data_IF_121060111866
#
_entry.id   IF_121060111866
#
_cell.length_a   1.000
_cell.length_b   1.000
_cell.length_c   1.000
_cell.angle_alpha   90.00
_cell.angle_beta   90.00
_cell.angle_gamma   90.00
#
_symmetry.space_group_name_H-M   'P 1'
#
loop_
_entity.id
_entity.type
_entity.pdbx_description
1 polymer ?
#
# COMPACT_ATOMS: atom_id res chain seq x y z
N UNK A 1 46.35 29.60 -8.98
CA UNK A 1 45.51 29.20 -7.42
C UNK A 1 46.73 28.43 -6.48
N UNK A 2 46.98 29.10 -5.61
CA UNK A 2 48.21 27.99 -4.75
C UNK A 2 47.80 26.75 -5.02
N UNK A 3 48.56 25.84 -5.36
CA UNK A 3 48.63 24.45 -4.83
C UNK A 3 48.20 23.97 -3.84
N UNK A 4 48.30 24.75 -2.34
CA UNK A 4 47.69 24.47 -1.36
C UNK A 4 46.33 24.81 -1.47
N UNK A 5 45.49 25.79 -1.91
CA UNK A 5 44.25 25.84 -1.94
C UNK A 5 43.75 24.92 -2.78
N UNK A 6 44.13 24.68 -3.45
CA UNK A 6 43.20 23.58 -5.06
C UNK A 6 43.22 22.53 -4.48
N UNK A 7 44.66 22.25 -3.36
CA UNK A 7 44.54 20.53 -2.60
C UNK A 7 43.30 20.67 -1.61
N UNK A 8 43.17 21.92 -0.37
CA UNK A 8 42.17 22.19 0.48
C UNK A 8 40.63 22.14 -0.18
N UNK A 9 40.94 22.69 -1.05
CA UNK A 9 39.32 22.40 -2.01
C UNK A 9 38.59 20.97 -2.60
N UNK A 10 39.81 20.27 -3.27
CA UNK A 10 39.25 19.25 -3.29
C UNK A 10 39.25 18.09 -2.20
N UNK A 11 39.61 18.25 -0.99
CA UNK A 11 39.82 17.67 0.34
C UNK A 11 38.22 18.13 0.63
N UNK A 12 38.19 19.19 0.70
CA UNK A 12 36.52 19.76 0.88
C UNK A 12 35.54 19.35 0.43
N UNK A 13 35.88 19.23 -1.16
CA UNK A 13 34.40 18.39 -2.35
C UNK A 13 34.52 17.55 -1.62
N UNK A 14 35.57 16.36 -1.67
CA UNK A 14 35.58 14.63 -1.20
C UNK A 14 34.27 15.02 -0.18
N UNK A 15 34.90 16.19 0.80
CA UNK A 15 34.02 15.66 1.88
C UNK A 15 32.73 16.34 2.18
N UNK A 16 32.17 16.81 0.93
CA UNK A 16 31.07 17.49 0.35
C UNK A 16 30.49 16.20 -0.40
N UNK A 17 31.16 15.45 -1.29
CA UNK A 17 30.51 14.24 -2.05
C UNK A 17 30.18 13.50 -0.70
N UNK A 18 31.19 13.06 0.27
CA UNK A 18 30.82 11.83 1.21
C UNK A 18 29.61 12.10 1.87
N UNK A 19 29.48 13.43 2.39
CA UNK A 19 28.04 14.28 3.22
C UNK A 19 27.41 13.64 2.39
N UNK A 20 26.90 13.79 0.41
CA UNK A 20 25.84 13.48 -0.36
C UNK A 20 25.41 12.00 0.05
N UNK A 21 26.58 11.53 -0.24
CA UNK A 21 26.53 9.41 -0.48
C UNK A 21 25.90 9.30 0.91
N UNK A 22 26.97 9.47 1.74
CA UNK A 22 26.15 9.28 3.12
C UNK A 22 24.51 10.02 4.06
N UNK A 23 23.73 10.99 2.79
CA UNK A 23 22.47 11.19 3.45
C UNK A 23 21.83 10.31 2.84
N UNK A 24 22.67 10.37 1.59
CA UNK A 24 21.09 9.44 0.57
C UNK A 24 21.04 8.03 0.73
N UNK A 25 22.73 7.24 1.05
CA UNK A 25 22.15 5.98 1.59
C UNK A 25 21.39 6.24 3.30
N UNK A 26 21.77 7.11 3.97
CA UNK A 26 21.25 6.98 5.52
C UNK A 26 19.67 6.95 4.83
N UNK A 27 19.07 7.73 3.82
CA UNK A 27 17.14 8.27 3.82
C UNK A 27 16.74 6.44 3.42
N UNK A 28 17.80 5.73 2.73
CA UNK A 28 17.39 4.74 1.66
C UNK A 28 17.11 3.65 2.82
N UNK A 29 18.49 3.55 3.76
CA UNK A 29 18.78 2.32 4.57
C UNK A 29 17.61 2.30 5.61
N UNK A 30 17.07 3.66 6.56
CA UNK A 30 16.75 3.66 7.69
C UNK A 30 15.20 3.32 7.81
N UNK A 31 15.42 2.42 8.60
CA UNK A 31 14.05 1.95 8.92
C UNK A 31 13.31 2.38 9.17
N UNK A 32 12.08 2.42 9.02
CA UNK A 32 10.98 3.09 9.19
C UNK A 32 10.04 3.17 10.87
N UNK A 33 9.85 1.45 11.34
CA UNK A 33 9.56 1.75 12.20
C UNK A 33 10.45 1.69 13.79
N UNK A 34 11.73 1.85 13.22
CA UNK A 34 12.63 2.30 14.31
C UNK A 34 12.61 4.30 14.31
N UNK A 35 12.09 4.62 13.22
CA UNK A 35 12.39 6.60 13.15
C UNK A 35 11.15 6.72 13.90
N UNK A 36 9.75 6.19 13.72
CA UNK A 36 8.50 5.98 14.42
C UNK A 36 8.85 6.12 15.58
N UNK A 37 9.23 4.67 16.14
CA UNK A 37 9.61 4.81 17.61
C UNK A 37 10.40 5.61 18.20
N UNK A 38 11.51 6.42 17.70
CA UNK A 38 12.53 7.21 17.84
C UNK A 38 11.70 8.86 18.13
N UNK A 39 10.77 8.85 17.05
CA UNK A 39 9.63 10.06 16.75
C UNK A 39 9.07 10.07 18.29
N UNK A 40 7.80 9.27 18.55
CA UNK A 40 7.26 9.00 19.50
C UNK A 40 7.74 9.10 21.11
N UNK A 41 8.89 8.83 21.17
CA UNK A 41 10.24 8.92 22.32
C UNK A 41 10.41 10.56 22.63
N UNK A 42 10.15 11.51 21.40
CA UNK A 42 10.30 12.92 21.57
C UNK A 42 11.59 12.79 20.34
N UNK A 43 11.97 12.54 19.49
CA UNK A 43 13.30 12.72 18.70
C UNK A 43 12.84 13.82 17.57
N UNK A 44 12.81 15.04 17.47
CA UNK A 44 12.73 16.17 16.01
C UNK A 44 13.54 16.03 15.55
N UNK A 45 14.64 14.94 15.37
CA UNK A 45 15.72 14.77 14.01
C UNK A 45 14.96 13.61 13.76
N UNK A 46 14.27 12.30 14.27
CA UNK A 46 13.53 11.41 13.60
C UNK A 46 12.70 11.85 12.75
N UNK A 47 11.87 12.69 13.33
CA UNK A 47 10.52 13.08 12.64
C UNK A 47 10.52 13.95 11.68
N UNK A 48 11.92 14.73 11.49
CA UNK A 48 12.38 15.61 10.17
C UNK A 48 12.98 14.19 9.01
N UNK A 49 13.49 13.48 9.44
CA UNK A 49 13.63 11.74 8.82
C UNK A 49 12.53 11.42 8.17
N UNK A 50 11.57 11.57 8.79
CA UNK A 50 10.51 11.08 8.64
C UNK A 50 9.83 11.42 7.73
N UNK A 51 9.56 13.37 7.46
CA UNK A 51 9.20 13.80 6.87
C UNK A 51 9.78 13.94 5.41
N UNK A 52 11.01 14.14 5.91
CA UNK A 52 12.28 13.50 4.35
C UNK A 52 11.83 12.47 3.49
N UNK A 53 10.99 11.67 4.01
CA UNK A 53 11.25 9.83 3.54
C UNK A 53 9.54 10.33 2.49
N UNK A 54 8.42 11.22 3.21
CA UNK A 54 7.76 11.50 2.09
C UNK A 54 7.69 11.38 0.63
N UNK A 55 8.92 12.40 0.63
CA UNK A 55 9.25 12.59 -0.74
C UNK A 55 10.97 12.06 -0.89
N UNK A 56 10.93 11.01 -1.15
CA UNK A 56 12.15 10.49 -1.00
C UNK A 56 12.78 10.20 -2.46
N UNK A 57 11.70 10.26 -3.79
CA UNK A 57 12.33 10.78 -5.20
C UNK A 57 13.09 12.02 -4.91
N UNK A 58 12.58 13.25 -4.62
CA UNK A 58 13.51 14.52 -4.72
C UNK A 58 14.32 14.82 -3.75
N UNK A 59 14.23 13.58 -2.91
CA UNK A 59 15.44 13.67 -1.74
C UNK A 59 16.87 12.88 -2.56
N UNK A 60 16.33 11.76 -3.18
CA UNK A 60 17.46 10.84 -3.92
C UNK A 60 17.88 11.93 -5.39
N UNK A 61 16.66 12.98 -5.95
CA UNK A 61 17.70 13.59 -7.15
C UNK A 61 18.37 14.77 -6.58
N UNK A 62 18.06 15.32 -4.93
CA UNK A 62 19.03 16.45 -4.18
C UNK A 62 20.13 15.97 -3.82
N UNK A 63 20.36 14.42 -4.04
CA UNK A 63 22.04 13.97 -3.50
C UNK A 63 22.37 13.79 -4.73
N UNK A 64 21.74 13.46 -5.56
CA UNK A 64 22.61 13.19 -7.21
C UNK A 64 22.88 14.42 -7.53
N UNK A 65 22.06 15.25 -7.95
CA UNK A 65 22.98 16.66 -8.09
C UNK A 65 24.08 17.20 -7.09
N UNK A 66 24.09 16.94 -5.70
CA UNK A 66 25.22 17.65 -4.77
C UNK A 66 26.17 16.32 -5.41
N UNK A 67 26.33 15.07 -5.03
CA UNK A 67 27.34 14.34 -6.16
C UNK A 67 27.75 14.83 -7.08
N UNK A 68 27.16 14.72 -8.31
CA UNK A 68 27.52 15.41 -9.32
C UNK A 68 28.28 16.64 -9.79
N UNK A 69 28.01 17.47 -8.59
CA UNK A 69 28.17 18.86 -8.82
C UNK A 69 29.52 18.55 -7.84
N UNK A 70 29.70 17.92 -6.87
CA UNK A 70 31.17 17.97 -6.16
C UNK A 70 32.00 17.06 -7.13
N UNK A 71 31.70 16.01 -7.37
CA UNK A 71 32.42 14.77 -8.33
C UNK A 71 33.35 15.60 -9.59
N UNK A 72 32.22 16.27 -10.02
CA UNK A 72 32.69 17.25 -11.26
C UNK A 72 33.93 18.49 -11.03
N UNK A 73 33.87 18.86 -10.02
CA UNK A 73 35.02 20.23 -9.52
C UNK A 73 35.68 19.38 -8.95
N UNK A 74 35.70 18.22 -8.20
CA UNK A 74 36.69 17.50 -7.42
C UNK A 74 37.67 16.99 -9.12
N UNK A 75 37.25 16.52 -9.92
CA UNK A 75 37.90 15.99 -10.96
C UNK A 75 38.61 17.37 -11.88
N UNK A 76 38.11 18.60 -11.69
CA UNK A 76 38.29 19.98 -12.27
C UNK A 76 39.55 20.76 -11.49
N UNK A 77 39.62 20.13 -10.34
CA UNK A 77 40.41 20.94 -9.19
C UNK A 77 41.83 20.03 -8.95
N UNK A 78 41.18 19.11 -8.22
CA UNK A 78 42.17 18.02 -7.86
C UNK A 78 42.81 17.22 -8.34
N UNK A 79 42.59 16.80 -10.18
CA UNK A 79 43.34 16.62 -10.80
C UNK A 79 44.56 17.25 -11.28
N UNK A 80 44.49 18.73 -11.55
CA UNK A 80 45.81 19.52 -11.36
C UNK A 80 46.53 19.43 -10.54
N UNK A 81 46.08 20.23 -9.19
CA UNK A 81 46.44 20.08 -7.85
C UNK A 81 47.47 19.30 -7.33
N UNK A 82 46.82 17.53 -7.64
CA UNK A 82 47.96 16.63 -7.15
C UNK A 82 48.63 16.23 -8.49
N UNK A 83 48.82 16.27 -10.00
CA UNK A 83 49.46 16.15 -10.65
C UNK A 83 50.86 16.94 -10.44
N UNK A 84 50.70 18.53 -10.17
CA UNK A 84 51.60 19.60 -9.47
C UNK A 84 52.17 19.04 -8.56
N UNK A 85 51.72 18.48 -7.58
CA UNK A 85 52.71 17.79 -6.18
C UNK A 85 53.57 16.47 -7.02
N UNK A 86 53.31 15.76 -8.09
CA UNK A 86 54.09 14.85 -9.13
C UNK A 86 55.24 15.21 -9.80
N UNK A 87 55.10 16.45 -10.21
CA UNK A 87 55.88 16.93 -11.15
C UNK A 87 57.32 16.80 -11.09
N UNK A 88 57.40 17.57 -9.60
CA UNK A 88 58.24 17.67 -9.36
C UNK A 88 59.15 16.54 -8.70
N UNK A 89 58.99 15.67 -8.33
CA UNK A 89 59.34 14.10 -7.56
C UNK A 89 59.59 13.64 -8.96
N UNK A 90 58.99 13.40 -10.21
CA UNK A 90 58.85 13.07 -11.51
C UNK A 90 60.57 13.92 -12.20
N UNK A 91 60.55 14.71 -12.30
CA UNK A 91 62.10 15.74 -12.29
C UNK A 91 63.16 15.11 -11.60
N UNK A 92 62.58 14.83 -10.58
CA UNK A 92 63.98 14.78 -9.56
C UNK A 92 64.69 13.00 -9.77
N UNK A 93 63.69 12.16 -10.19
CA UNK A 93 63.87 10.76 -10.47
C UNK A 93 64.80 10.69 -12.02
N UNK A 94 64.08 11.83 -12.67
CA UNK A 94 65.07 11.64 -14.82
C UNK A 94 64.31 11.47 -15.48
N UNK A 95 62.99 11.84 -14.97
CA UNK A 95 61.53 11.44 -16.13
C UNK A 95 61.82 12.79 -17.08
N UNK A 96 62.28 12.08 -18.31
CA UNK A 96 62.22 13.48 -19.49
C UNK A 96 60.93 13.86 -19.43
N UNK A 97 61.26 15.42 -19.87
CA UNK A 97 60.10 16.32 -19.78
C UNK A 97 59.10 16.01 -20.58
N UNK A 98 59.23 15.70 -21.89
CA UNK A 98 58.53 15.25 -22.31
C UNK A 98 57.20 14.30 -22.20
N UNK A 99 57.57 13.03 -20.82
CA UNK A 99 57.05 11.82 -20.56
C UNK A 99 56.41 12.30 -19.44
N UNK A 100 57.09 13.26 -18.39
CA UNK A 100 56.84 13.73 -17.32
C UNK A 100 55.14 14.36 -16.79
N UNK A 101 55.07 15.00 -17.66
CA UNK A 101 53.73 15.47 -17.48
C UNK A 101 52.51 14.27 -18.08
N UNK A 102 52.53 13.74 -18.92
CA UNK A 102 51.97 12.17 -18.95
C UNK A 102 51.76 11.45 -17.87
N UNK A 103 52.76 11.25 -17.53
CA UNK A 103 52.92 10.23 -16.34
C UNK A 103 52.22 10.82 -15.29
N UNK A 104 52.96 12.18 -15.24
CA UNK A 104 51.62 13.15 -13.75
C UNK A 104 50.44 13.02 -13.67
N UNK A 105 50.06 13.38 -14.89
CA UNK A 105 48.64 13.28 -15.29
C UNK A 105 48.11 12.05 -14.87
N UNK A 106 48.10 10.47 -15.51
CA UNK A 106 47.70 9.60 -15.38
C UNK A 106 47.74 8.91 -13.82
N UNK A 107 48.68 9.39 -13.25
CA UNK A 107 49.16 8.77 -11.81
C UNK A 107 48.03 9.92 -10.29
N UNK A 108 48.15 10.89 -11.24
CA UNK A 108 47.30 12.19 -10.49
C UNK A 108 45.73 11.90 -10.68
N UNK A 109 45.29 11.60 -11.88
CA UNK A 109 43.82 11.04 -12.18
C UNK A 109 42.82 9.65 -11.48
N UNK A 110 44.88 8.76 -11.56
CA UNK A 110 44.50 7.46 -10.85
C UNK A 110 44.05 7.98 -8.82
N UNK A 111 44.84 8.63 -8.37
CA UNK A 111 45.09 8.58 -7.57
C UNK A 111 43.73 9.42 -6.82
N UNK A 112 43.34 10.31 -7.43
CA UNK A 112 41.68 11.10 -7.37
C UNK A 112 40.90 10.54 -7.61
N UNK A 113 40.59 9.44 -8.51
CA UNK A 113 39.60 8.35 -8.47
C UNK A 113 39.58 7.33 -7.32
N UNK A 114 40.84 6.84 -7.11
CA UNK A 114 40.36 6.08 -6.26
C UNK A 114 40.34 6.78 -4.35
N UNK A 115 40.78 7.97 -4.39
CA UNK A 115 40.63 9.10 -3.51
C UNK A 115 38.77 9.32 -3.59
N UNK A 116 38.55 9.43 -4.51
CA UNK A 116 36.70 9.69 -4.71
C UNK A 116 35.99 8.19 -4.35
N UNK A 117 36.58 7.53 -4.77
CA UNK A 117 35.37 6.05 -4.80
C UNK A 117 35.93 6.07 -3.41
N UNK A 118 37.18 5.80 -2.57
CA UNK A 118 37.06 5.35 -1.17
C UNK A 118 36.31 6.25 -0.29
N UNK A 119 36.90 7.29 -0.48
CA UNK A 119 36.43 7.99 0.73
C UNK A 119 35.52 9.39 0.41
N UNK A 120 34.97 9.07 -0.76
CA UNK A 120 33.64 9.64 -1.54
C UNK A 120 32.83 9.01 -1.42
N UNK A 121 32.63 8.24 -1.56
CA UNK A 121 31.73 6.98 -1.67
C UNK A 121 31.43 6.05 -1.22
N UNK A 122 32.64 4.60 -1.07
CA UNK A 122 32.79 3.59 -0.49
C UNK A 122 32.52 3.44 0.83
N UNK A 123 33.38 4.76 1.68
CA UNK A 123 33.19 4.59 2.96
C UNK A 123 32.25 5.27 3.81
N UNK A 124 31.21 6.50 3.35
CA UNK A 124 30.43 6.82 3.85
C UNK A 124 29.36 6.42 3.18
N UNK A 125 29.38 5.46 2.89
CA UNK A 125 27.86 4.25 2.36
C UNK A 125 28.08 3.86 3.29
N UNK A 126 29.24 2.73 3.12
CA UNK A 126 29.00 1.70 4.33
C UNK A 126 29.26 2.48 5.56
N UNK A 127 29.65 3.28 6.39
CA UNK A 127 29.36 3.73 7.63
C UNK A 127 27.66 4.36 8.10
N UNK A 128 27.25 4.74 6.81
CA UNK A 128 25.25 5.26 6.93
C UNK A 128 24.58 3.76 6.97
N UNK A 129 24.76 2.35 5.78
CA UNK A 129 24.39 1.48 5.86
C UNK A 129 24.60 0.70 7.13
N UNK A 130 25.82 0.87 8.01
CA UNK A 130 25.95 0.65 9.17
C UNK A 130 25.29 0.80 10.52
N UNK A 131 24.70 2.44 10.47
CA UNK A 131 23.66 3.29 11.62
C UNK A 131 22.84 4.11 10.83
N UNK A 132 21.97 3.35 10.48
CA UNK A 132 21.43 4.64 9.03
C UNK A 132 20.38 5.55 9.75
N UNK A 133 19.95 4.95 10.94
CA UNK A 133 18.78 5.90 11.56
C UNK A 133 19.85 7.51 12.41
N UNK A 134 20.73 6.81 13.13
CA UNK A 134 21.81 8.18 13.35
C UNK A 134 22.13 8.63 12.66
N UNK A 135 22.49 8.06 11.50
CA UNK A 135 23.14 9.04 10.02
C UNK A 135 22.68 10.08 9.60
N UNK A 136 21.22 9.72 9.32
CA UNK A 136 19.90 10.18 9.07
C UNK A 136 19.86 10.99 9.78
N UNK A 137 19.71 11.36 11.15
CA UNK A 137 19.24 12.25 11.88
C UNK A 137 20.28 13.67 12.26
N UNK A 138 21.52 12.81 11.65
CA UNK A 138 22.76 14.12 11.94
C UNK A 138 22.61 14.51 10.75
N UNK A 139 22.47 14.10 9.42
CA UNK A 139 22.94 14.62 8.05
C UNK A 139 21.29 15.01 7.85
N UNK A 140 20.29 15.01 7.56
CA UNK A 140 18.78 14.86 6.97
C UNK A 140 18.65 16.37 7.38
N UNK A 141 19.11 17.02 8.66
CA UNK A 141 18.58 18.68 8.77
C UNK A 141 19.84 19.26 7.86
N UNK A 142 20.59 19.52 7.77
CA UNK A 142 21.80 20.23 6.66
C UNK A 142 21.46 19.59 5.53
N UNK A 143 20.88 18.81 4.69
CA UNK A 143 20.31 18.08 3.52
C UNK A 143 19.31 18.53 3.20
N UNK A 144 18.45 18.76 3.69
CA UNK A 144 17.06 19.39 3.32
C UNK A 144 17.57 20.73 2.93
N UNK A 145 18.33 21.67 3.92
CA UNK A 145 18.50 23.09 3.44
C UNK A 145 19.17 23.09 1.61
N UNK A 146 19.71 22.03 1.37
CA UNK A 146 20.27 21.68 -0.19
C UNK A 146 18.97 21.53 -0.77
N UNK A 147 18.11 19.95 -0.41
CA UNK A 147 17.21 20.21 -1.41
C UNK A 147 16.32 21.31 -1.31
N UNK A 148 15.85 22.00 -0.29
CA UNK A 148 14.95 23.67 -0.26
C UNK A 148 15.89 24.70 -1.78
N UNK A 149 17.50 24.55 -1.57
CA UNK A 149 17.65 25.74 -2.59
C UNK A 149 17.72 25.06 -4.08
N UNK A 150 17.96 23.31 -4.47
CA UNK A 150 18.11 22.92 -5.32
C UNK A 150 16.82 22.53 -5.86
N UNK A 151 15.81 22.71 -5.07
CA UNK A 151 13.99 22.86 -5.44
C UNK A 151 13.64 22.83 -6.95
N UNK A 152 14.14 24.37 -7.60
CA UNK A 152 13.58 24.88 -8.81
C UNK A 152 14.52 24.00 -9.71
N UNK A 153 15.71 23.69 -9.75
CA UNK A 153 16.66 22.81 -10.36
C UNK A 153 15.89 21.66 -10.50
N UNK A 154 15.67 20.73 -9.44
CA UNK A 154 15.03 19.48 -9.65
C UNK A 154 14.44 19.19 -10.24
N UNK A 155 12.83 20.22 -10.07
CA UNK A 155 11.82 20.06 -10.53
C UNK A 155 11.45 20.63 -12.11
N UNK A 156 12.53 21.44 -12.57
CA UNK A 156 12.60 21.51 -13.99
C UNK A 156 13.62 20.02 -14.34
N UNK A 157 14.09 19.25 -14.17
CA UNK A 157 14.88 18.18 -14.32
C UNK A 157 13.81 16.77 -14.78
N UNK A 158 12.98 16.51 -13.31
CA UNK A 158 12.07 16.07 -12.96
C UNK A 158 10.93 16.14 -14.61
N UNK A 159 10.65 17.28 -14.39
CA UNK A 159 9.67 18.17 -15.63
C UNK A 159 9.83 17.20 -16.90
N UNK A 160 11.24 17.75 -17.56
CA UNK A 160 11.96 17.44 -18.54
C UNK A 160 12.19 15.97 -18.68
N UNK A 161 12.23 14.78 -17.58
CA UNK A 161 12.71 13.56 -17.38
C UNK A 161 11.27 12.88 -17.60
N UNK A 162 10.13 13.91 -17.43
CA UNK A 162 8.82 13.06 -17.51
C UNK A 162 8.39 13.14 -19.03
N UNK A 163 8.27 14.86 -19.16
CA UNK A 163 8.07 14.72 -20.74
C UNK A 163 8.94 13.88 -21.51
N UNK A 164 9.84 13.49 -21.57
CA UNK A 164 10.98 12.55 -22.15
C UNK A 164 10.34 10.68 -22.16
N UNK A 165 9.86 10.32 -20.71
CA UNK A 165 9.50 9.50 -20.32
C UNK A 165 7.62 9.16 -21.34
N UNK A 166 6.80 10.33 -21.72
CA UNK A 166 5.91 10.18 -22.33
C UNK A 166 6.45 10.42 -23.52
N UNK A 167 7.19 11.03 -24.46
CA UNK A 167 7.37 10.64 -25.79
C UNK A 167 7.79 9.37 -26.20
N UNK A 168 8.23 8.37 -25.22
CA UNK A 168 8.56 7.15 -25.39
C UNK A 168 7.44 6.26 -25.13
N UNK A 169 6.38 6.72 -24.35
CA UNK A 169 4.70 5.99 -24.05
C UNK A 169 4.86 5.26 -23.16
N UNK A 170 5.84 5.87 -22.10
CA UNK A 170 5.80 5.32 -20.41
C UNK A 170 5.35 6.48 -19.38
N UNK A 171 4.24 5.93 -19.12
CA UNK A 171 3.91 6.78 -17.86
C UNK A 171 5.10 7.28 -16.61
N UNK A 172 4.70 8.03 -15.89
CA UNK A 172 5.64 8.49 -15.20
C UNK A 172 4.93 7.86 -13.89
N UNK A 173 5.63 7.00 -12.98
CA UNK A 173 5.23 6.29 -11.40
C UNK A 173 6.69 6.68 -10.71
N UNK A 174 5.93 7.43 -9.35
CA UNK A 174 7.20 7.82 -8.56
C UNK A 174 7.42 6.83 -8.02
N UNK A 175 8.88 6.67 -8.02
CA UNK A 175 9.71 5.80 -7.03
C UNK A 175 9.45 4.90 -6.31
N UNK A 176 7.95 5.09 -5.39
CA UNK A 176 7.81 5.18 -4.18
C UNK A 176 6.66 5.12 -3.44
N UNK A 177 6.00 4.80 -4.46
CA UNK A 177 4.48 4.13 -4.73
C UNK A 177 3.94 3.07 -3.89
N UNK A 178 4.52 2.95 -2.22
CA UNK A 178 5.10 1.40 -1.67
C UNK A 178 3.52 0.84 -1.38
N UNK A 179 1.79 1.63 -1.73
CA UNK A 179 0.83 1.33 -1.75
C UNK A 179 1.08 0.06 -2.44
N UNK A 180 1.19 -1.50 -2.59
CA UNK A 180 0.72 -2.24 -3.26
C UNK A 180 -0.72 -2.43 -3.81
N UNK A 181 -1.08 -2.73 -4.46
CA UNK A 181 -2.35 -3.07 -5.31
C UNK A 181 -2.97 -4.02 -4.55
N UNK A 182 -4.12 -4.58 -4.54
CA UNK A 182 -4.38 -5.26 -3.98
C UNK A 182 -4.06 -7.04 -5.04
N UNK A 183 -3.78 -6.64 -6.39
CA UNK A 183 -3.16 -7.79 -7.43
C UNK A 183 -1.80 -7.88 -7.25
N UNK A 184 -1.26 -6.92 -6.64
CA UNK A 184 0.50 -7.26 -6.42
C UNK A 184 0.43 -7.87 -4.85
N UNK A 185 -0.45 -7.52 -3.70
CA UNK A 185 0.00 -8.39 -3.08
C UNK A 185 -0.86 -10.03 -2.87
N UNK A 186 -1.69 -10.08 -3.83
CA UNK A 186 -2.16 -11.95 -4.62
C UNK A 186 -0.56 -12.40 -5.64
N UNK A 187 -0.11 -11.29 -5.77
CA UNK A 187 0.66 -11.90 -6.83
C UNK A 187 2.06 -12.66 -5.62
N UNK A 188 2.13 -12.04 -4.91
CA UNK A 188 3.28 -11.61 -3.94
C UNK A 188 3.01 -12.95 -2.76
N UNK A 189 1.65 -13.20 -2.57
CA UNK A 189 0.90 -14.32 -1.59
C UNK A 189 1.12 -15.65 -2.57
N UNK A 190 1.20 -15.57 -4.10
CA UNK A 190 1.38 -16.85 -4.73
C UNK A 190 3.02 -16.73 -4.65
N UNK A 191 3.99 -15.82 -5.05
CA UNK A 191 5.51 -16.30 -4.92
C UNK A 191 5.58 -16.90 -3.14
N UNK A 192 5.29 -16.25 -2.61
CA UNK A 192 5.71 -16.66 -1.00
C UNK A 192 4.99 -18.34 -0.84
N UNK A 193 3.97 -19.03 -1.62
CA UNK A 193 3.53 -20.25 -1.68
C UNK A 193 4.58 -21.02 -2.34
N UNK A 194 4.93 -20.82 -3.71
CA UNK A 194 5.96 -21.56 -4.34
C UNK A 194 6.67 -21.06 -3.73
N UNK A 195 7.59 -20.65 -2.87
CA UNK A 195 9.01 -21.34 -1.99
C UNK A 195 9.11 -21.96 -0.27
N UNK A 196 7.56 -21.85 -0.63
CA UNK A 196 7.60 -22.68 0.88
C UNK A 196 7.20 -21.88 2.08
N UNK A 197 6.92 -20.73 2.12
CA UNK A 197 6.79 -20.05 3.35
C UNK A 197 5.75 -19.71 3.62
N UNK A 198 4.68 -20.14 2.90
CA UNK A 198 2.91 -20.41 3.28
C UNK A 198 2.68 -21.17 3.03
N UNK A 199 1.93 -22.15 3.78
CA UNK A 199 1.04 -23.29 3.89
C UNK A 199 -0.09 -23.27 2.90
N UNK A 200 -0.77 -24.24 2.29
CA UNK A 200 -2.23 -24.01 0.96
C UNK A 200 -3.13 -22.74 2.12
N UNK A 201 -3.38 -23.42 3.27
CA UNK A 201 -4.51 -23.22 3.93
C UNK A 201 -4.67 -21.59 4.45
N UNK A 202 -2.79 -21.50 4.81
CA UNK A 202 -2.44 -19.76 5.25
C UNK A 202 -3.12 -19.04 3.88
N UNK A 203 -2.02 -19.50 2.65
CA UNK A 203 -2.78 -18.61 1.84
C UNK A 203 -3.83 -18.31 1.02
N UNK A 204 -5.11 -19.13 1.33
CA UNK A 204 -5.78 -19.47 0.51
C UNK A 204 -7.11 -18.52 1.70
N UNK A 205 -6.34 -18.35 3.00
CA UNK A 205 -6.48 -17.59 4.36
C UNK A 205 -7.03 -16.32 3.83
N UNK A 206 -5.19 -15.89 3.67
CA UNK A 206 -5.36 -14.59 3.00
C UNK A 206 -5.85 -13.54 1.64
N UNK A 207 -5.71 -14.89 1.01
CA UNK A 207 -6.10 -14.46 -0.57
C UNK A 207 -7.92 -14.16 -0.47
N UNK A 208 -8.73 -15.02 0.56
CA UNK A 208 -9.78 -14.56 0.79
C UNK A 208 -10.13 -12.93 1.53
N UNK A 209 -9.32 -12.83 2.34
CA UNK A 209 -9.25 -11.61 2.99
C UNK A 209 -9.41 -10.69 2.47
N UNK A 210 -8.19 -10.78 1.14
CA UNK A 210 -7.98 -9.58 -0.22
C UNK A 210 -9.12 -9.24 -0.78
N UNK A 211 -9.30 -10.52 -1.61
CA UNK A 211 -10.70 -10.47 -2.68
C UNK A 211 -12.04 -10.00 -1.71
N UNK A 212 -12.25 -10.21 -0.42
CA UNK A 212 -13.52 -9.45 0.78
C UNK A 212 -13.28 -8.36 0.47
N UNK A 213 -11.93 -7.75 0.89
CA UNK A 213 -11.68 -6.34 1.09
C UNK A 213 -12.52 -5.42 -0.17
N UNK A 214 -12.54 -6.16 -1.31
CA UNK A 214 -12.77 -5.10 -2.48
C UNK A 214 -14.44 -6.15 -2.87
N UNK A 215 -14.55 -6.60 -2.19
CA UNK A 215 -16.31 -7.20 -2.79
C UNK A 215 -17.19 -6.26 -2.01
N UNK A 216 -18.27 -6.59 -3.02
CA UNK A 216 -19.70 -5.73 -2.83
C UNK A 216 -20.45 -6.31 -2.50
N UNK A 217 -21.69 -5.60 -1.95
CA UNK A 217 -23.36 -6.51 -1.75
C UNK A 217 -23.38 -7.27 -3.21
N UNK A 218 -23.17 -6.81 -4.58
CA UNK A 218 -23.87 -7.53 -5.66
C UNK A 218 -23.04 -8.54 -5.35
N UNK A 219 -21.87 -8.76 -4.96
CA UNK A 219 -21.03 -10.22 -5.60
C UNK A 219 -21.90 -11.36 -4.30
N UNK A 220 -22.66 -11.20 -3.53
CA UNK A 220 -23.17 -11.82 -2.97
C UNK A 220 -24.70 -11.84 -2.27
N UNK A 221 -25.23 -11.05 -3.54
CA UNK A 221 -26.53 -10.82 -3.07
C UNK A 221 -27.55 -12.05 -4.08
N UNK A 222 -28.48 -12.72 -3.12
CA UNK A 222 -29.46 -13.82 -3.84
C UNK A 222 -30.94 -12.62 -4.23
N UNK A 223 -30.36 -13.08 -6.07
CA UNK A 223 -31.76 -12.20 -6.60
C UNK A 223 -33.14 -12.11 -6.26
N UNK A 224 -33.99 -11.86 -6.74
CA UNK A 224 -35.49 -11.54 -5.94
C UNK A 224 -35.74 -12.93 -6.67
N UNK A 225 -35.64 -13.30 -8.05
CA UNK A 225 -36.37 -14.59 -8.42
C UNK A 225 -35.88 -15.62 -7.46
N UNK A 226 -34.64 -16.08 -6.61
CA UNK A 226 -34.16 -16.96 -6.09
C UNK A 226 -34.83 -17.10 -4.79
N UNK A 227 -35.68 -16.05 -4.73
CA UNK A 227 -35.98 -15.54 -3.15
C UNK A 227 -37.07 -16.55 -2.70
N UNK A 228 -37.61 -17.11 -1.73
CA UNK A 228 -38.54 -17.97 -1.00
C UNK A 228 -39.38 -16.98 -0.59
N UNK A 229 -40.44 -16.36 -1.17
CA UNK A 229 -40.93 -15.22 -0.32
C UNK A 229 -42.39 -15.77 0.04
N UNK A 230 -42.41 -15.16 1.16
CA UNK A 230 -43.95 -15.34 1.62
C UNK A 230 -45.20 -14.39 0.93
N UNK A 231 -46.29 -14.14 0.41
CA UNK A 231 -47.10 -13.48 -0.22
C UNK A 231 -47.91 -12.70 1.04
N UNK A 232 -48.09 -11.40 0.59
CA UNK A 232 -48.47 -10.32 1.88
C UNK A 232 -50.40 -10.74 1.70
N UNK A 233 -50.87 -11.11 2.67
CA UNK A 233 -52.31 -11.13 2.26
C UNK A 233 -52.91 -10.05 3.31
N UNK A 234 -54.39 -9.71 3.35
CA UNK A 234 -54.77 -8.48 4.24
C UNK A 234 -54.32 -7.98 5.13
N UNK A 235 -53.98 -6.96 5.45
CA UNK A 235 -52.90 -6.43 6.56
C UNK A 235 -51.52 -6.59 6.35
N UNK A 236 -50.81 -6.55 5.25
CA UNK A 236 -49.60 -6.59 5.23
C UNK A 236 -48.77 -7.68 5.72
N UNK A 237 -49.44 -9.27 5.76
CA UNK A 237 -48.59 -10.06 6.85
C UNK A 237 -49.36 -11.17 6.17
N UNK A 238 -48.82 -12.53 6.49
CA UNK A 238 -49.19 -14.17 6.29
C UNK A 238 -50.03 -14.83 6.80
N UNK A 239 -50.18 -16.14 6.45
CA UNK A 239 -51.39 -17.22 7.41
C UNK A 239 -49.48 -18.38 7.94
N UNK A 240 -49.92 -18.63 9.30
CA UNK A 240 -48.99 -19.61 9.82
C UNK A 240 -49.19 -20.77 8.95
N UNK A 241 -50.04 -21.22 7.95
CA UNK A 241 -50.26 -22.40 7.15
C UNK A 241 -49.03 -21.97 6.24
N UNK A 242 -48.87 -20.90 5.51
CA UNK A 242 -47.91 -20.41 4.59
C UNK A 242 -46.12 -20.50 5.03
N UNK A 243 -46.48 -19.92 5.94
CA UNK A 243 -44.59 -20.31 6.64
C UNK A 243 -44.80 -21.52 6.95
N UNK A 244 -45.34 -22.80 7.43
CA UNK A 244 -45.02 -23.99 7.59
C UNK A 244 -44.85 -24.26 6.14
N UNK A 245 -45.50 -24.56 5.38
CA UNK A 245 -45.39 -24.89 3.83
C UNK A 245 -44.19 -24.53 3.39
N UNK A 246 -43.78 -23.61 3.84
CA UNK A 246 -42.61 -22.35 2.96
C UNK A 246 -41.35 -23.39 3.63
N UNK A 247 -41.29 -23.66 5.07
CA UNK A 247 -40.65 -24.53 6.09
C UNK A 247 -40.13 -25.52 5.73
N UNK A 248 -41.36 -26.56 5.57
CA UNK A 248 -41.38 -27.59 5.18
C UNK A 248 -40.23 -28.10 3.82
N UNK A 249 -40.95 -27.21 2.66
CA UNK A 249 -40.31 -27.36 1.30
C UNK A 249 -38.84 -27.15 1.63
N UNK A 250 -38.37 -26.03 2.29
CA UNK A 250 -37.10 -25.40 2.14
C UNK A 250 -36.17 -25.36 3.28
N UNK A 251 -36.50 -25.84 4.75
CA UNK A 251 -35.90 -25.90 5.59
C UNK A 251 -35.21 -24.12 6.26
N UNK A 252 -35.83 -23.69 5.45
CA UNK A 252 -35.36 -21.92 6.10
C UNK A 252 -35.95 -21.59 7.07
N UNK A 253 -35.56 -20.74 7.61
CA UNK A 253 -35.86 -20.13 9.28
C UNK A 253 -36.25 -18.77 8.70
N UNK A 254 -35.79 -17.65 8.02
CA UNK A 254 -36.41 -16.75 7.83
C UNK A 254 -36.97 -16.87 5.89
N UNK A 255 -38.28 -16.08 6.28
CA UNK A 255 -39.04 -15.92 4.99
C UNK A 255 -39.13 -14.22 4.79
N UNK A 256 -38.82 -13.66 3.89
CA UNK A 256 -38.89 -12.16 3.23
C UNK A 256 -40.71 -12.17 2.76
N UNK A 257 -41.05 -11.23 3.36
CA UNK A 257 -42.33 -11.20 2.91
C UNK A 257 -42.67 -9.82 1.40
N UNK A 258 -42.80 -10.44 0.82
CA UNK A 258 -43.27 -9.65 -0.60
C UNK A 258 -44.79 -9.42 -0.36
N UNK A 259 -44.89 -7.83 -0.35
CA UNK A 259 -46.36 -7.15 -0.34
C UNK A 259 -46.85 -6.55 -1.33
N UNK A 260 -47.77 -6.09 -2.02
CA UNK A 260 -48.89 -5.79 -3.05
C UNK A 260 -47.31 -4.45 -3.76
N UNK A 261 -47.33 -4.91 -5.34
CA UNK A 261 -46.16 -4.51 -5.82
C UNK A 261 -44.77 -5.16 -5.86
N UNK A 262 -44.61 -6.26 -5.38
CA UNK A 262 -43.83 -7.25 -5.49
C UNK A 262 -42.36 -6.34 -4.77
N UNK A 263 -42.93 -5.63 -3.81
CA UNK A 263 -41.88 -4.69 -2.74
C UNK A 263 -41.58 -5.93 -1.22
N UNK A 264 -40.32 -5.96 -1.00
CA UNK A 264 -40.51 -6.47 0.05
C UNK A 264 -40.56 -5.35 1.66
N UNK A 265 -41.80 -6.23 1.91
CA UNK A 265 -42.00 -5.03 3.47
C UNK A 265 -41.46 -5.93 5.05
N UNK A 266 -41.03 -6.80 4.96
CA UNK A 266 -40.07 -6.93 5.93
C UNK A 266 -40.07 -8.87 5.83
N UNK A 267 -39.45 -9.74 7.01
CA UNK A 267 -39.41 -10.96 6.94
C UNK A 267 -39.72 -11.23 8.36
N UNK A 268 -40.24 -12.31 8.42
CA UNK A 268 -40.40 -13.47 9.39
C UNK A 268 -39.62 -14.36 9.73
N UNK A 269 -39.37 -14.55 11.11
CA UNK A 269 -38.45 -15.80 11.65
C UNK A 269 -39.25 -16.90 12.23
N UNK A 270 -39.31 -18.40 11.78
CA UNK A 270 -40.06 -19.29 12.29
C UNK A 270 -40.09 -19.20 13.79
N UNK A 271 -38.84 -18.63 14.70
CA UNK A 271 -39.43 -18.75 16.38
C UNK A 271 -40.38 -17.51 16.33
N UNK A 272 -40.55 -16.89 15.48
CA UNK A 272 -41.47 -15.46 16.20
C UNK A 272 -43.20 -15.99 15.96
N UNK A 273 -43.42 -17.27 15.49
CA UNK A 273 -44.56 -17.68 15.33
C UNK A 273 -45.23 -18.98 16.19
N UNK A 274 -43.92 -19.24 16.60
CA UNK A 274 -43.89 -20.71 17.70
C UNK A 274 -45.36 -21.35 18.30
N UNK A 275 -45.29 -19.94 19.01
CA UNK A 275 -46.88 -19.78 20.00
C UNK A 275 -48.14 -20.03 18.80
N UNK A 276 -48.10 -20.05 17.84
CA UNK A 276 -49.21 -19.78 16.88
C UNK A 276 -49.19 -20.80 15.95
N UNK A 277 -48.25 -22.35 16.40
CA UNK A 277 -48.22 -23.07 15.72
C UNK A 277 -49.74 -24.09 15.34
N UNK A 278 -50.48 -24.01 16.54
CA UNK A 278 -51.84 -24.86 16.74
C UNK A 278 -53.12 -24.08 15.98
N UNK A 279 -52.65 -23.02 15.47
CA UNK A 279 -53.46 -22.20 15.08
C UNK A 279 -53.51 -22.27 13.31
N UNK A 280 -53.12 -23.28 12.53
CA UNK A 280 -52.30 -22.90 10.95
C UNK A 280 -53.15 -22.17 10.49
N UNK A 281 -55.16 -21.61 10.35
CA UNK A 281 -55.69 -20.84 9.38
C UNK A 281 -55.23 -19.37 10.09
N UNK A 282 -54.25 -19.15 11.44
CA UNK A 282 -54.81 -17.66 11.74
C UNK A 282 -53.32 -16.88 10.84
N UNK A 283 -54.18 -15.64 11.21
CA UNK A 283 -53.13 -14.70 10.24
C UNK A 283 -52.13 -14.24 11.27
N UNK A 284 -50.76 -14.31 10.98
CA UNK A 284 -49.78 -13.75 12.17
C UNK A 284 -50.00 -12.39 11.82
N UNK A 285 -49.83 -11.58 13.40
CA UNK A 285 -49.80 -10.24 13.71
C UNK A 285 -48.70 -9.64 13.46
N UNK A 286 -49.07 -7.83 12.22
CA UNK A 286 -47.99 -7.65 11.78
C UNK A 286 -46.72 -7.15 12.72
N UNK A 287 -46.78 -6.80 14.03
CA UNK A 287 -46.45 -6.78 15.03
C UNK A 287 -44.84 -7.74 15.35
N UNK A 288 -45.10 -8.95 14.32
CA UNK A 288 -44.00 -10.05 14.56
C UNK A 288 -43.64 -9.96 13.29
N UNK A 289 -43.69 -8.93 12.34
CA UNK A 289 -42.84 -9.06 11.03
C UNK A 289 -41.76 -8.23 11.36
N UNK A 290 -40.33 -8.42 11.25
CA UNK A 290 -39.06 -7.77 11.34
C UNK A 290 -38.89 -6.47 10.36
N UNK A 291 -38.48 -5.64 10.07
CA UNK A 291 -37.74 -4.56 9.26
C UNK A 291 -36.91 -5.22 8.98
N UNK A 292 -36.41 -4.52 7.58
CA UNK A 292 -35.69 -5.02 6.58
C UNK A 292 -34.84 -3.75 6.30
N UNK A 293 -33.70 -3.63 6.48
CA UNK A 293 -33.06 -2.46 6.40
C UNK A 293 -32.44 -2.54 4.83
N UNK A 294 -32.56 -1.39 4.46
CA UNK A 294 -31.77 -1.26 2.64
C UNK A 294 -30.15 -1.35 3.16
N UNK A 295 -29.52 -1.64 2.11
CA UNK A 295 -28.11 -1.42 1.84
C UNK A 295 -27.93 -1.29 0.14
N UNK A 296 -27.15 -0.14 -0.04
CA UNK A 296 -26.75 -0.10 -1.57
C UNK A 296 -26.17 -1.29 -2.20
N UNK A 297 -26.83 -2.09 -3.45
CA UNK A 297 -25.66 -3.01 -3.99
C UNK A 297 -23.82 -3.06 -4.60
N UNK A 298 -23.76 -1.81 -4.60
CA UNK A 298 -22.17 -1.31 -4.55
C UNK A 298 -21.62 -1.17 -3.43
N UNK A 299 -22.49 -1.28 -2.00
CA UNK A 299 -21.55 -1.26 -1.02
C UNK A 299 -20.98 -1.91 -0.71
N UNK A 300 -19.66 -1.63 -0.09
CA UNK A 300 -18.57 -2.79 0.82
C UNK A 300 -19.35 -3.69 1.45
N UNK A 301 -18.94 -5.22 1.45
CA UNK A 301 -19.37 -6.08 2.56
C UNK A 301 -19.60 -5.72 3.98
N UNK A 302 -18.32 -5.00 4.39
CA UNK A 302 -18.09 -4.37 5.86
C UNK A 302 -18.97 -3.80 6.39
N UNK A 303 -19.26 -2.64 5.33
CA UNK A 303 -20.52 -1.15 5.49
C UNK A 303 -21.63 -2.11 5.68
N UNK A 304 -22.16 -3.00 5.01
CA UNK A 304 -23.26 -3.89 4.96
C UNK A 304 -23.27 -4.37 6.33
N UNK A 305 -22.53 -5.26 6.87
CA UNK A 305 -22.19 -5.72 7.78
C UNK A 305 -22.93 -5.04 9.47
N UNK A 306 -22.35 -3.70 8.85
CA UNK A 306 -22.37 -2.47 9.86
C UNK A 306 -23.59 -2.32 9.74
N UNK A 307 -24.45 -2.22 8.72
CA UNK A 307 -25.69 -1.74 8.80
C UNK A 307 -26.68 -2.72 9.41
N UNK A 308 -26.51 -4.13 9.21
CA UNK A 308 -27.48 -5.09 9.61
C UNK A 308 -26.70 -5.61 11.17
N UNK A 309 -25.63 -5.31 11.59
CA UNK A 309 -25.56 -5.17 13.15
C UNK A 309 -26.34 -3.64 13.89
N UNK A 310 -25.92 -2.48 13.28
CA UNK A 310 -26.75 -1.87 14.35
C UNK A 310 -28.57 -1.42 13.67
N UNK A 311 -29.00 -2.47 12.57
CA UNK A 311 -30.33 -2.53 12.84
C UNK A 311 -31.00 -3.80 13.50
N UNK A 312 -29.88 -4.62 14.22
CA UNK A 312 -29.42 -5.98 14.70
C UNK A 312 -30.92 -6.72 13.68
N UNK A 313 -30.51 -6.65 12.95
CA UNK A 313 -31.54 -7.59 11.22
C UNK A 313 -30.48 -8.75 11.17
N UNK A 314 -31.07 -9.11 10.49
CA UNK A 314 -30.23 -10.52 9.79
C UNK A 314 -30.42 -10.82 8.44
N UNK A 315 -31.69 -9.40 7.88
CA UNK A 315 -31.63 -9.22 6.59
C UNK A 315 -31.75 -7.90 6.07
N UNK A 316 -30.96 -7.81 5.05
CA UNK A 316 -31.36 -6.79 4.13
C UNK A 316 -31.64 -6.68 2.94
N UNK A 317 -32.34 -5.59 2.08
CA UNK A 317 -32.34 -4.89 1.09
C UNK A 317 -31.60 -4.66 0.26
N UNK A 318 -30.98 -5.07 -0.95
CA UNK A 318 -29.77 -4.47 -1.85
C UNK A 318 -31.14 -4.18 -2.63
N UNK A 319 -30.37 -2.61 -2.67
CA UNK A 319 -31.38 -1.77 -3.61
C UNK A 319 -29.93 -1.29 -4.63
N UNK A 320 -30.39 -0.67 -5.74
CA UNK A 320 -29.40 -0.03 -6.90
C UNK A 320 -29.93 1.64 -6.49
N UNK A 321 -29.09 2.29 -7.40
CA UNK A 321 -28.91 4.00 -7.29
C UNK A 321 -30.45 4.46 -7.25
N UNK A 322 -31.51 3.75 -7.32
CA UNK A 322 -32.79 4.49 -8.09
C UNK A 322 -33.75 3.48 -6.49
N UNK A 323 -33.25 2.95 -5.98
CA UNK A 323 -33.72 2.42 -4.74
C UNK A 323 -34.80 1.34 -5.07
N UNK A 324 -34.49 0.74 -6.13
CA UNK A 324 -35.01 -0.56 -6.43
C UNK A 324 -34.42 -1.28 -5.93
N UNK A 325 -35.23 -2.36 -5.11
CA UNK A 325 -34.48 -3.50 -4.35
C UNK A 325 -34.44 -4.24 -5.52
N UNK A 326 -33.05 -5.32 -5.62
CA UNK A 326 -32.47 -5.87 -6.93
C UNK A 326 -32.63 -7.23 -6.22
N UNK A 327 -32.38 -7.27 -4.83
CA UNK A 327 -32.04 -8.68 -4.31
C UNK A 327 -32.27 -8.73 -2.55
N UNK A 328 -31.78 -9.54 -2.50
CA UNK A 328 -31.53 -9.58 -0.36
C UNK A 328 -30.14 -10.06 -0.10
N UNK A 329 -29.62 -9.44 0.96
CA UNK A 329 -28.40 -9.96 1.24
C UNK A 329 -28.68 -10.61 2.84
N UNK A 330 -27.69 -11.38 3.40
CA UNK A 330 -27.95 -12.16 4.61
C UNK A 330 -27.13 -11.82 5.18
N UNK A 331 -26.95 -11.97 6.77
CA UNK A 331 -25.79 -11.75 7.88
C UNK A 331 -24.49 -13.01 7.40
N UNK A 332 -25.44 -13.91 7.18
CA UNK A 332 -24.69 -15.45 6.95
C UNK A 332 -23.72 -15.49 5.64
N UNK A 333 -24.58 -14.58 4.40
CA UNK A 333 -24.01 -14.50 3.15
C UNK A 333 -22.58 -13.75 3.36
N UNK A 334 -22.75 -12.63 4.12
CA UNK A 334 -21.99 -11.23 4.41
C UNK A 334 -20.49 -11.94 4.87
N UNK A 335 -20.81 -13.07 5.93
CA UNK A 335 -19.72 -13.81 6.69
C UNK A 335 -19.22 -14.27 6.32
N UNK A 336 -19.98 -15.38 5.23
CA UNK A 336 -18.98 -16.29 4.34
C UNK A 336 -18.72 -15.87 3.73
N UNK A 337 -18.51 -14.93 2.88
CA UNK A 337 -17.65 -13.94 2.22
C UNK A 337 -15.94 -13.82 2.81
N UNK A 338 -16.08 -13.57 4.11
CA UNK A 338 -14.79 -13.21 4.76
C UNK A 338 -14.35 -14.31 5.09
N UNK A 339 -15.48 -15.33 5.86
CA UNK A 339 -14.89 -16.59 6.05
C UNK A 339 -14.36 -17.79 5.44
N UNK A 340 -14.66 -17.85 4.67
CA UNK A 340 -14.99 -18.92 3.61
C UNK A 340 -16.85 -19.99 4.15
N UNK A 341 -16.86 -20.92 3.16
CA UNK A 341 -17.99 -21.82 3.49
C UNK A 341 -17.97 -22.59 4.94
N UNK A 342 -18.78 -22.01 5.60
CA UNK A 342 -19.23 -22.21 7.19
C UNK A 342 -19.94 -23.89 6.16
N UNK A 343 -19.56 -24.97 6.78
CA UNK A 343 -20.74 -26.29 6.45
C UNK A 343 -21.53 -26.45 8.22
N UNK A 344 -23.00 -25.50 7.94
CA UNK A 344 -23.87 -25.96 8.29
C UNK A 344 -24.27 -26.79 8.39
N UNK A 345 -23.92 -27.62 9.84
CA UNK A 345 -24.09 -29.33 9.66
C UNK A 345 -25.49 -29.88 9.69
N UNK A 346 -26.55 -28.43 9.21
CA UNK A 346 -28.06 -29.00 9.10
C UNK A 346 -28.86 -29.09 8.15
N UNK A 347 -27.48 -28.58 7.19
CA UNK A 347 -27.98 -28.49 5.62
C UNK A 347 -27.10 -29.38 4.90
N UNK A 348 -27.10 -30.76 5.13
CA UNK A 348 -27.03 -31.72 4.19
C UNK A 348 -27.45 -31.21 2.64
N UNK A 349 -26.70 -31.04 1.53
CA UNK A 349 -27.31 -31.40 0.24
C UNK A 349 -28.16 -32.42 0.10
N UNK A 350 -29.21 -32.85 -0.29
CA UNK A 350 -29.63 -33.74 -0.66
C UNK A 350 -29.71 -34.14 -2.00
N UNK A 351 -29.50 -36.07 -1.18
CA UNK A 351 -29.07 -36.70 -2.62
C UNK A 351 -30.32 -36.54 -3.18
N UNK A 352 -30.34 -36.24 -5.19
CA UNK A 352 -31.47 -36.31 -5.93
C UNK A 352 -31.75 -37.49 -5.57
N UNK A 353 -33.42 -37.77 -6.08
CA UNK A 353 -34.00 -39.10 -5.73
C UNK A 353 -34.02 -39.15 -7.75
#
# INVERSE_FOLDING_TARGET
>A
MNDLLALLAAVALLGVNAFFVAAEFALISGRKDRLEAMADAGSAGAQRVLDASHDLSRMLAASQLGITIASLLLGRLGEPAVAHLIDGPLEAVGVPESFAYPVAFAVSLMIVVVAHMMLGEMVPKNISIAGPERAAILLVPPFLVWTRVTRPFIDLFNAMANATLRLVGVTPRDELETAFTTGELAEMLGDSRREGLLDDSESSRIERTLSSAEATVSDVVVALEDLVCLDAGPGGTTTVSALTEAVERTGYSRFPIRGAQGRLTGYLHVKDVLDLADAESATIPPQRVRSVPSVPASARLDEALATLRAARAHLARAVDEHDTTVGVVTMEDLTEAFVGSVRDATHAPGTPA
#
